data_IF_337610461519
#
_entry.id   IF_337610461519
#
_cell.length_a   1.000
_cell.length_b   1.000
_cell.length_c   1.000
_cell.angle_alpha   90.00
_cell.angle_beta   90.00
_cell.angle_gamma   90.00
#
_symmetry.space_group_name_H-M   'P 1'
#
loop_
_entity.id
_entity.type
_entity.pdbx_description
1 polymer ?
#
# COMPACT_ATOMS: atom_id res chain seq x y z
N UNK A 1 -22.46 -6.02 -1.69
CA UNK A 1 -22.09 -6.10 -2.88
C UNK A 1 -21.16 -7.09 -3.05
N UNK A 2 -20.57 -8.28 -3.74
CA UNK A 2 -19.22 -9.08 -3.93
C UNK A 2 -18.24 -8.41 -5.12
N UNK A 3 -17.21 -8.97 -4.20
CA UNK A 3 -15.99 -8.42 -4.62
C UNK A 3 -15.89 -8.87 -6.12
N UNK A 4 -16.40 -9.92 -6.32
CA UNK A 4 -16.60 -10.21 -8.30
C UNK A 4 -17.32 -9.47 -8.81
N UNK A 5 -18.68 -8.53 -8.07
CA UNK A 5 -19.89 -7.75 -8.99
C UNK A 5 -18.47 -6.40 -9.07
N UNK A 6 -18.07 -6.03 -8.10
CA UNK A 6 -17.70 -4.28 -8.00
C UNK A 6 -16.15 -4.47 -9.28
N UNK A 7 -16.26 -5.19 -8.67
CA UNK A 7 -13.98 -5.30 -10.24
C UNK A 7 -14.35 -6.09 -11.21
N UNK A 8 -15.84 -6.84 -12.37
CA UNK A 8 -15.53 -7.32 -13.20
C UNK A 8 -14.70 -7.09 -14.28
N UNK A 9 -14.83 -6.26 -14.45
CA UNK A 9 -14.14 -5.92 -16.01
C UNK A 9 -12.63 -5.59 -15.75
N UNK A 10 -12.13 -5.50 -14.57
CA UNK A 10 -10.60 -5.13 -14.55
C UNK A 10 -10.31 -6.97 -13.78
N UNK A 11 -10.97 -7.98 -13.32
CA UNK A 11 -11.01 -9.00 -12.77
C UNK A 11 -10.67 -9.69 -14.37
N UNK A 12 -11.62 -9.57 -15.37
CA UNK A 12 -11.61 -10.00 -16.73
C UNK A 12 -10.06 -9.89 -17.54
N UNK A 13 -9.85 -8.52 -17.65
CA UNK A 13 -8.97 -7.74 -18.05
C UNK A 13 -7.33 -8.59 -17.69
N UNK A 14 -7.31 -8.23 -16.06
CA UNK A 14 -6.33 -9.35 -15.43
C UNK A 14 -6.09 -11.04 -15.73
N UNK A 15 -7.41 -11.47 -15.70
CA UNK A 15 -7.36 -13.02 -16.36
C UNK A 15 -6.59 -13.38 -17.46
N UNK A 16 -7.47 -11.93 -18.79
CA UNK A 16 -6.89 -12.25 -20.25
C UNK A 16 -5.44 -12.57 -20.06
N UNK A 17 -4.26 -11.76 -18.92
CA UNK A 17 -2.88 -11.33 -19.22
C UNK A 17 -2.06 -12.98 -18.89
N UNK A 18 -3.16 -13.96 -18.42
CA UNK A 18 -2.13 -15.25 -18.12
C UNK A 18 -3.09 -16.32 -18.76
N UNK A 19 -2.05 -17.37 -19.40
CA UNK A 19 -2.15 -18.48 -20.00
C UNK A 19 -2.57 -19.51 -18.91
N UNK A 20 -2.33 -19.38 -17.29
CA UNK A 20 -2.56 -20.21 -16.76
C UNK A 20 -3.29 -19.27 -15.03
N UNK A 21 -4.21 -20.07 -14.88
CA UNK A 21 -4.85 -18.53 -14.17
C UNK A 21 -4.61 -18.47 -12.84
N UNK A 22 -3.94 -19.62 -12.06
CA UNK A 22 -3.18 -19.12 -10.85
C UNK A 22 -2.26 -18.36 -10.05
N UNK A 23 -1.38 -17.94 -12.07
CA UNK A 23 -0.81 -16.24 -11.58
C UNK A 23 -1.45 -15.05 -11.71
N UNK A 24 -3.27 -15.29 -11.70
CA UNK A 24 -3.88 -14.26 -11.84
C UNK A 24 -4.01 -13.62 -9.86
N UNK A 25 -3.21 -14.84 -9.00
CA UNK A 25 -3.90 -14.72 -7.57
C UNK A 25 -3.16 -13.40 -7.01
N UNK A 26 -2.06 -13.48 -7.47
CA UNK A 26 -1.58 -11.81 -6.52
C UNK A 26 -2.30 -10.31 -7.27
N UNK A 27 -2.29 -9.96 -8.32
CA UNK A 27 -2.78 -8.98 -8.90
C UNK A 27 -4.51 -8.87 -8.49
N UNK A 28 -5.19 -10.09 -8.12
CA UNK A 28 -6.65 -9.98 -7.88
C UNK A 28 -6.81 -9.92 -6.58
N UNK A 29 -5.74 -10.51 -5.39
CA UNK A 29 -5.50 -9.87 -3.81
C UNK A 29 -5.19 -8.10 -3.47
N UNK A 30 -4.23 -7.77 -4.79
CA UNK A 30 -4.02 -6.35 -5.05
C UNK A 30 -5.73 -5.89 -4.91
N UNK A 31 -6.02 -6.04 -6.17
CA UNK A 31 -7.52 -5.49 -6.54
C UNK A 31 -8.27 -5.86 -5.00
N UNK A 32 -8.37 -6.71 -4.21
CA UNK A 32 -9.81 -6.88 -3.09
C UNK A 32 -8.90 -6.22 -2.27
N UNK A 33 -7.36 -6.02 -1.90
CA UNK A 33 -6.82 -5.13 -1.27
C UNK A 33 -7.65 -3.53 -0.80
N UNK A 34 -7.29 -2.97 -2.26
CA UNK A 34 -7.47 -1.19 -2.64
C UNK A 34 -8.31 -0.89 -1.89
N UNK A 35 -9.70 -1.27 -1.56
CA UNK A 35 -10.85 -1.14 -1.44
C UNK A 35 -11.06 -0.33 -0.13
N UNK A 36 -10.55 -1.64 0.70
CA UNK A 36 -10.81 -2.09 2.48
C UNK A 36 -9.13 -1.59 3.36
N UNK A 37 -8.16 -1.42 2.24
CA UNK A 37 -6.49 -1.10 2.78
C UNK A 37 -6.39 -2.93 3.38
N UNK A 38 -6.82 -3.90 3.19
CA UNK A 38 -6.71 -5.32 3.74
C UNK A 38 -7.55 -6.17 3.09
N UNK A 39 -7.35 -7.45 3.41
CA UNK A 39 -8.57 -8.55 2.19
C UNK A 39 -8.90 -9.22 3.19
N UNK A 40 -10.51 -9.22 2.76
CA UNK A 40 -11.51 -9.67 3.62
C UNK A 40 -11.33 -11.38 3.22
N UNK A 41 -11.61 -12.34 4.60
CA UNK A 41 -12.06 -13.64 4.19
C UNK A 41 -12.95 -13.75 3.08
N UNK A 42 -13.97 -13.29 2.99
CA UNK A 42 -15.05 -13.24 1.44
C UNK A 42 -14.51 -12.85 0.22
N UNK A 43 -13.27 -11.78 0.31
CA UNK A 43 -12.81 -11.92 -0.67
C UNK A 43 -11.90 -12.69 -1.48
N UNK A 44 -11.40 -13.58 -0.18
CA UNK A 44 -10.15 -14.53 -0.64
C UNK A 44 -10.99 -16.23 -1.12
N UNK A 45 -12.41 -16.21 -0.49
CA UNK A 45 -13.21 -17.30 -0.76
C UNK A 45 -13.28 -17.34 -2.07
N UNK A 46 -13.81 -16.00 -2.99
CA UNK A 46 -14.48 -15.54 -4.24
C UNK A 46 -13.03 -16.06 -5.18
N UNK A 47 -11.95 -15.01 -4.59
CA UNK A 47 -11.00 -15.05 -5.68
C UNK A 47 -10.69 -16.63 -5.81
N UNK A 48 -10.42 -17.72 -4.47
CA UNK A 48 -10.48 -18.71 -4.58
C UNK A 48 -11.11 -19.69 -5.77
N UNK A 49 -12.54 -19.31 -5.41
CA UNK A 49 -13.21 -20.12 -6.85
C UNK A 49 -13.25 -19.66 -8.15
N UNK A 50 -13.15 -18.56 -8.67
CA UNK A 50 -12.53 -17.44 -9.85
C UNK A 50 -11.89 -18.57 -10.55
N UNK A 51 -10.38 -18.62 -9.35
CA UNK A 51 -8.86 -19.34 -10.22
C UNK A 51 -9.25 -20.75 -9.87
N UNK A 52 -10.01 -21.67 -9.40
CA UNK A 52 -10.38 -23.32 -8.82
C UNK A 52 -9.64 -23.20 -8.30
N UNK A 53 -8.75 -22.80 -7.50
CA UNK A 53 -8.28 -22.73 -6.59
C UNK A 53 -9.13 -23.22 -5.33
N UNK A 54 -7.98 -24.08 -4.03
CA UNK A 54 -8.71 -24.28 -2.96
C UNK A 54 -8.02 -22.90 -1.75
N UNK A 55 -9.01 -22.19 -0.40
CA UNK A 55 -9.13 -21.28 -0.10
C UNK A 55 -7.59 -21.61 0.86
N UNK A 56 -7.49 -22.48 1.10
CA UNK A 56 -6.19 -22.63 1.98
C UNK A 56 -4.57 -22.08 0.97
N UNK A 57 -4.44 -22.34 -0.43
CA UNK A 57 -3.37 -22.29 -1.13
C UNK A 57 -3.36 -20.35 -1.44
N UNK A 58 -4.98 -20.10 -1.34
CA UNK A 58 -4.87 -18.52 -1.18
C UNK A 58 -4.40 -17.95 0.13
N UNK A 59 -4.35 -18.51 1.15
CA UNK A 59 -4.02 -17.98 2.82
C UNK A 59 -2.34 -18.66 2.39
N UNK A 60 -1.99 -19.93 2.16
CA UNK A 60 -0.43 -19.58 1.91
C UNK A 60 0.36 -18.33 1.50
N UNK A 61 -0.31 -18.33 0.14
CA UNK A 61 -0.02 -16.77 -0.75
C UNK A 61 0.08 -15.46 0.19
N UNK A 62 -1.11 -15.18 0.60
CA UNK A 62 -1.24 -13.69 1.08
C UNK A 62 -0.48 -13.86 2.33
N UNK A 63 -0.38 -14.78 3.68
CA UNK A 63 0.47 -15.11 4.60
C UNK A 63 1.92 -14.39 4.30
N UNK A 64 2.24 -15.50 3.05
CA UNK A 64 4.07 -15.28 2.21
C UNK A 64 4.01 -14.11 2.45
N UNK A 65 3.47 -13.04 1.62
CA UNK A 65 3.64 -11.45 1.28
C UNK A 65 3.52 -10.62 2.27
N UNK A 66 4.34 -9.96 2.58
CA UNK A 66 4.43 -8.89 3.89
C UNK A 66 3.40 -7.55 3.02
N UNK A 67 2.93 -7.26 1.88
CA UNK A 67 2.49 -5.99 1.26
C UNK A 67 0.70 -6.40 1.45
N UNK A 68 0.14 -7.91 1.71
CA UNK A 68 -0.83 -7.79 1.97
C UNK A 68 -1.15 -7.76 3.94
N UNK A 69 -1.86 -7.30 4.05
CA UNK A 69 -2.50 -6.88 5.33
C UNK A 69 -3.88 -7.71 5.52
N UNK A 70 -3.60 -8.54 6.50
CA UNK A 70 -4.86 -9.46 6.51
C UNK A 70 -5.60 -8.90 7.92
N UNK A 71 -5.40 -7.59 8.67
CA UNK A 71 -5.82 -6.90 9.74
C UNK A 71 -6.45 -5.60 8.92
N UNK A 72 -7.64 -5.21 9.76
CA UNK A 72 -7.83 -3.99 9.29
C UNK A 72 -6.88 -3.05 9.29
N UNK A 73 -6.20 -2.05 8.49
CA UNK A 73 -5.44 -1.19 8.40
C UNK A 73 -6.32 0.86 8.32
N UNK A 74 -5.60 1.36 8.86
CA UNK A 74 -6.45 3.07 9.07
C UNK A 74 -6.20 3.16 7.31
N UNK A 75 -6.78 4.62 7.10
CA UNK A 75 -7.43 5.04 5.65
C UNK A 75 -6.03 5.91 5.22
N UNK A 76 -4.72 5.40 6.05
CA UNK A 76 -3.27 6.28 5.44
C UNK A 76 -2.56 4.94 5.94
N UNK A 77 -1.82 3.99 5.39
CA UNK A 77 -0.86 3.40 5.62
C UNK A 77 0.67 3.89 5.66
N UNK A 78 1.27 4.24 6.85
CA UNK A 78 2.01 4.92 6.81
C UNK A 78 3.74 3.58 7.17
N UNK A 79 4.28 3.30 5.56
CA UNK A 79 5.31 2.65 5.90
C UNK A 79 6.49 2.82 5.52
N UNK A 80 7.29 3.35 7.07
CA UNK A 80 8.99 3.74 7.05
C UNK A 80 10.18 3.15 6.66
N UNK A 81 11.04 2.87 5.95
CA UNK A 81 12.05 2.29 5.88
C UNK A 81 13.08 2.46 6.54
N UNK A 82 13.18 1.13 7.64
CA UNK A 82 14.35 1.16 8.74
C UNK A 82 15.69 0.19 7.78
N UNK A 83 15.10 0.05 6.67
CA UNK A 83 17.23 -0.91 6.55
C UNK A 83 18.09 0.90 6.45
N UNK A 84 19.61 -0.26 6.26
CA UNK A 84 20.63 0.64 6.83
C UNK A 84 20.84 2.10 6.34
N UNK A 85 20.53 2.20 5.13
CA UNK A 85 20.57 3.12 4.92
C UNK A 85 19.86 4.26 4.83
N UNK A 86 18.63 4.25 4.92
CA UNK A 86 17.80 5.17 6.03
C UNK A 86 17.88 5.06 7.23
N UNK A 87 18.66 4.17 7.95
CA UNK A 87 18.75 4.00 9.49
C UNK A 87 19.80 5.14 9.70
N UNK A 88 20.86 5.09 8.60
CA UNK A 88 22.13 6.26 8.79
C UNK A 88 21.93 7.88 8.28
N UNK A 89 20.82 7.84 7.69
CA UNK A 89 20.41 9.04 7.83
C UNK A 89 19.27 9.68 8.40
N UNK A 90 18.89 8.81 9.46
CA UNK A 90 18.14 9.26 10.72
C UNK A 90 16.38 8.40 10.79
N UNK A 91 16.58 7.24 10.10
CA UNK A 91 15.23 7.14 10.29
C UNK A 91 14.30 6.37 11.24
N UNK A 92 15.23 5.98 12.06
CA UNK A 92 14.74 5.81 13.56
C UNK A 92 14.42 7.28 14.53
N UNK A 93 14.54 8.19 13.91
CA UNK A 93 14.01 9.41 14.57
C UNK A 93 12.29 9.95 14.34
N UNK A 94 12.67 9.63 12.70
CA UNK A 94 11.30 9.97 12.31
C UNK A 94 10.03 8.42 12.56
N UNK A 95 10.42 7.52 13.15
CA UNK A 95 9.49 6.26 13.73
C UNK A 95 9.53 7.27 15.16
N UNK A 96 10.16 7.26 15.90
CA UNK A 96 9.90 8.13 17.04
C UNK A 96 9.17 9.23 17.09
N UNK A 97 9.22 10.12 16.10
CA UNK A 97 8.84 10.84 15.91
C UNK A 97 6.89 11.00 15.42
N UNK A 98 7.00 10.17 14.82
CA UNK A 98 5.67 9.41 14.56
C UNK A 98 4.81 9.19 15.54
N UNK A 99 5.71 7.75 16.20
CA UNK A 99 4.86 7.50 17.45
C UNK A 99 4.35 8.64 18.84
N UNK A 100 5.43 9.72 18.46
CA UNK A 100 5.08 10.76 19.84
C UNK A 100 3.52 11.95 19.21
N UNK A 101 3.93 11.67 17.79
CA UNK A 101 2.88 12.74 17.13
C UNK A 101 1.60 11.89 17.23
N UNK A 102 1.51 11.01 16.92
CA UNK A 102 0.29 10.24 16.53
C UNK A 102 -0.32 9.18 17.44
N UNK A 103 0.64 8.74 18.84
CA UNK A 103 0.60 8.16 20.02
C UNK A 103 0.10 6.29 19.44
N UNK A 104 0.98 6.20 18.80
CA UNK A 104 1.13 4.56 17.63
C UNK A 104 2.22 3.91 17.75
N UNK A 105 2.17 3.01 18.21
CA UNK A 105 3.61 2.23 17.98
C UNK A 105 3.48 1.27 16.43
N UNK A 106 5.06 0.78 16.20
CA UNK A 106 4.99 -0.07 14.97
C UNK A 106 3.89 -0.93 14.77
N UNK A 107 2.82 -1.41 13.78
CA UNK A 107 1.92 -2.41 13.22
C UNK A 107 0.56 -1.85 14.42
N UNK A 108 0.63 -0.63 14.83
CA UNK A 108 -1.22 0.21 15.60
C UNK A 108 -1.48 0.88 14.63
N UNK A 109 -3.16 1.07 14.71
CA UNK A 109 -3.56 1.97 14.25
C UNK A 109 -3.94 3.36 15.03
N UNK A 110 -4.27 4.65 14.25
CA UNK A 110 -4.78 5.42 15.53
C UNK A 110 -6.11 4.89 15.56
N UNK A 111 -6.40 5.53 17.20
CA UNK A 111 -8.25 5.01 17.36
C UNK A 111 -9.16 5.64 16.35
N UNK A 112 -8.56 7.31 15.92
CA UNK A 112 -9.47 7.67 14.32
C UNK A 112 -9.52 6.90 13.49
N UNK A 113 -8.87 5.77 13.37
CA UNK A 113 -8.60 5.14 11.66
C UNK A 113 -8.24 5.25 11.16
N UNK A 114 -7.59 6.25 10.88
CA UNK A 114 -6.82 7.54 9.96
C UNK A 114 -5.49 6.77 9.64
N UNK A 115 -5.00 6.40 10.44
CA UNK A 115 -3.63 6.29 10.36
C UNK A 115 -2.34 4.69 11.04
N UNK A 116 -1.98 4.05 10.15
CA UNK A 116 -1.34 2.99 10.32
C UNK A 116 0.07 3.27 10.56
N UNK A 117 0.63 2.89 11.16
CA UNK A 117 2.27 3.39 11.73
C UNK A 117 2.83 1.11 10.85
N UNK A 118 3.57 0.85 9.98
CA UNK A 118 4.63 -0.17 9.51
C UNK A 118 6.02 0.38 9.32
N UNK A 119 6.85 -0.53 10.48
CA UNK A 119 8.35 -0.65 9.73
C UNK A 119 8.14 -1.61 8.79
N UNK A 120 8.64 -1.16 7.71
CA UNK A 120 9.13 -1.79 6.24
C UNK A 120 11.02 -2.06 6.26
N UNK A 121 11.12 -2.89 5.50
CA UNK A 121 12.43 -2.85 4.79
C UNK A 121 12.49 -2.21 3.42
N UNK A 122 13.75 -1.83 2.82
CA UNK A 122 13.78 -1.31 1.58
C UNK A 122 12.96 -1.25 0.44
N UNK A 123 12.75 0.44 0.44
CA UNK A 123 11.58 0.58 -0.79
C UNK A 123 12.33 1.21 -1.57
N UNK A 124 13.64 0.93 -1.80
CA UNK A 124 14.52 1.15 -3.38
C UNK A 124 14.64 2.84 -3.41
N UNK A 125 14.39 3.61 -2.81
CA UNK A 125 14.57 5.19 -2.51
C UNK A 125 16.45 5.19 -1.57
N UNK A 126 16.70 4.79 -1.87
CA UNK A 126 18.34 5.14 -1.17
C UNK A 126 18.82 6.32 -0.87
N UNK A 127 18.87 6.78 -2.31
CA UNK A 127 19.51 8.11 -3.01
C UNK A 127 18.96 9.24 -2.07
N UNK A 128 17.76 8.77 -2.06
CA UNK A 128 16.80 10.66 -1.04
C UNK A 128 16.26 10.18 -0.06
N UNK A 129 16.77 8.90 0.68
CA UNK A 129 16.20 8.58 2.14
C UNK A 129 16.64 9.51 3.01
N UNK A 130 15.97 10.35 4.27
CA UNK A 130 15.07 8.69 4.91
C UNK A 130 13.73 9.13 3.99
N UNK A 131 13.47 7.75 3.73
CA UNK A 131 11.67 7.88 2.95
C UNK A 131 10.59 7.13 3.88
N UNK A 132 9.56 7.29 3.16
CA UNK A 132 8.41 6.64 3.90
C UNK A 132 7.56 6.44 2.49
N UNK A 133 6.75 5.73 2.53
CA UNK A 133 5.51 5.54 1.46
C UNK A 133 4.32 5.74 2.51
N UNK A 134 3.32 6.04 1.76
CA UNK A 134 1.53 5.98 2.29
C UNK A 134 1.06 5.63 1.44
N UNK A 135 0.52 4.49 1.72
CA UNK A 135 -0.58 3.94 0.27
C UNK A 135 0.57 3.00 -0.74
N UNK A 136 0.08 4.32 -1.21
CA UNK A 136 0.89 3.85 -3.20
C UNK A 136 2.15 5.15 -3.45
N UNK A 137 2.05 5.71 -2.22
CA UNK A 137 2.76 7.20 -2.41
C UNK A 137 4.14 7.13 -1.87
N UNK A 138 5.25 7.47 -2.68
CA UNK A 138 6.64 8.02 -1.72
C UNK A 138 6.60 9.23 -1.32
N UNK A 139 7.43 9.36 -0.24
CA UNK A 139 7.50 10.65 0.52
C UNK A 139 9.19 10.54 1.30
N UNK A 140 10.17 11.34 0.49
CA UNK A 140 11.58 11.47 0.44
C UNK A 140 12.02 12.70 0.93
N UNK A 141 13.35 12.47 1.29
CA UNK A 141 14.18 13.73 2.22
C UNK A 141 13.32 13.83 3.25
N UNK A 142 12.67 13.09 4.11
CA UNK A 142 11.82 13.54 5.41
C UNK A 142 13.00 14.05 6.70
N UNK A 143 12.33 15.28 6.60
CA UNK A 143 12.58 15.89 7.93
C UNK A 143 11.43 15.57 8.76
N UNK A 144 11.19 16.56 10.38
CA UNK A 144 9.73 16.20 11.36
C UNK A 144 9.01 17.63 10.65
N UNK A 145 8.99 18.45 10.12
CA UNK A 145 8.58 19.79 9.44
C UNK A 145 7.74 19.28 8.55
N UNK A 146 8.84 18.34 7.46
CA UNK A 146 7.92 17.98 6.53
C UNK A 146 6.88 16.56 6.67
N UNK A 147 7.20 15.73 7.62
CA UNK A 147 5.94 14.71 8.42
C UNK A 147 5.05 15.60 9.39
N UNK A 148 5.08 16.62 9.99
CA UNK A 148 4.27 16.88 10.36
C UNK A 148 2.96 17.49 9.64
N UNK A 149 3.81 18.04 8.24
CA UNK A 149 2.52 18.98 6.85
C UNK A 149 2.43 17.85 6.55
N UNK A 150 2.72 16.51 6.14
CA UNK A 150 2.12 15.73 5.79
C UNK A 150 1.15 15.15 6.46
N UNK A 151 1.17 14.92 7.70
CA UNK A 151 0.18 14.39 8.57
C UNK A 151 -1.27 15.01 8.51
N UNK A 152 -0.60 16.79 8.44
CA UNK A 152 -1.68 17.95 8.26
C UNK A 152 -2.47 17.26 7.13
N UNK A 153 -1.55 17.54 6.23
CA UNK A 153 -2.58 17.77 5.05
C UNK A 153 -3.66 16.12 5.16
N UNK A 154 -2.68 15.03 5.04
CA UNK A 154 -3.25 13.49 4.98
C UNK A 154 -5.00 13.66 5.70
N UNK A 155 -4.77 14.66 7.36
CA UNK A 155 -5.67 14.04 7.41
C UNK A 155 -6.78 15.45 7.41
N UNK A 156 -6.35 16.33 6.90
CA UNK A 156 -7.72 17.47 6.41
C UNK A 156 -7.59 17.71 4.70
N UNK A 157 -6.94 17.06 3.96
CA UNK A 157 -7.45 16.88 2.83
C UNK A 157 -7.50 15.81 1.87
N UNK A 158 -6.53 14.55 2.36
CA UNK A 158 -6.77 13.40 2.40
C UNK A 158 -5.33 13.39 1.24
N UNK A 159 -4.83 14.21 0.70
CA UNK A 159 -3.65 14.01 -0.47
C UNK A 159 -3.13 15.13 0.23
N UNK A 160 -1.03 15.03 0.70
CA UNK A 160 -0.26 16.01 0.53
C UNK A 160 0.57 16.45 -0.68
N UNK A 161 0.58 17.75 -1.02
CA UNK A 161 1.33 17.89 -2.19
C UNK A 161 2.89 16.93 -2.75
N UNK A 162 3.39 17.08 -1.18
CA UNK A 162 4.78 16.94 -1.25
C UNK A 162 5.19 15.50 -1.14
N UNK A 163 4.04 14.50 -1.91
CA UNK A 163 4.46 13.38 -2.66
C UNK A 163 6.03 13.74 -4.03
N UNK A 164 6.80 12.73 -3.51
CA UNK A 164 8.17 12.30 -4.34
C UNK A 164 7.33 10.86 -5.46
N UNK A 165 6.90 11.47 -6.71
CA UNK A 165 6.37 10.73 -7.69
C UNK A 165 6.94 9.10 -7.54
N UNK A 166 6.40 8.18 -7.75
CA UNK A 166 6.92 7.13 -7.84
C UNK A 166 8.17 6.77 -8.44
N UNK A 167 9.48 6.63 -8.07
CA UNK A 167 10.67 6.45 -7.95
C UNK A 167 10.83 5.06 -9.04
N UNK A 168 10.70 5.76 -10.37
CA UNK A 168 11.34 5.36 -11.53
C UNK A 168 9.88 4.64 -12.76
N UNK A 169 8.64 5.18 -12.55
CA UNK A 169 7.59 4.61 -14.18
C UNK A 169 7.23 6.36 -14.26
N UNK A 170 6.90 6.03 -15.82
CA UNK A 170 5.94 7.20 -16.06
C UNK A 170 4.30 6.75 -15.56
N UNK A 171 3.70 7.82 -15.36
CA UNK A 171 2.33 7.60 -14.42
C UNK A 171 1.80 6.43 -15.94
N UNK A 172 1.24 5.04 -15.52
CA UNK A 172 1.09 4.78 -16.31
C UNK A 172 -0.45 5.38 -16.79
N UNK A 173 -0.25 5.67 -18.52
CA UNK A 173 -1.07 6.74 -19.18
C UNK A 173 -2.72 6.14 -18.85
N UNK A 174 -3.57 7.34 -18.51
CA UNK A 174 -4.66 6.85 -18.27
C UNK A 174 -5.36 6.73 -19.41
N UNK A 175 -6.42 5.94 -20.02
CA UNK A 175 -6.72 5.65 -21.02
C UNK A 175 -7.48 6.89 -21.83
N UNK A 176 -7.66 7.91 -20.89
CA UNK A 176 -7.84 9.13 -21.47
C UNK A 176 -7.03 10.17 -22.00
N UNK A 177 -5.59 9.88 -21.88
CA UNK A 177 -4.66 10.91 -21.96
C UNK A 177 -4.07 10.20 -23.27
N UNK A 178 -4.71 9.27 -24.22
CA UNK A 178 -4.49 9.52 -25.44
C UNK A 178 -5.63 10.16 -26.42
N UNK A 179 -5.29 11.53 -26.73
CA UNK A 179 -5.28 12.13 -27.73
C UNK A 179 -4.87 13.44 -27.73
N UNK A 180 -3.93 14.30 -28.08
CA UNK A 180 -3.33 15.39 -28.76
C UNK A 180 -1.89 15.00 -29.08
N UNK A 181 -1.49 14.26 -30.76
CA UNK A 181 -0.30 14.63 -31.45
C UNK A 181 -0.83 13.79 -32.74
#
# INVERSE_FOLDING_TARGET
MTFSETYKDEIVDILSRYPVKRSALIPLLYVAQRDQGYVTESAMKEIAQLLRLTPPQVYETITFYTMFNLKPVGKFHLQVCKSLMCALVGSDTLIEWINAKLGIAPGETTADGLFSLSVVECLAACGTGPMMQVNDDYYEQLTEDKLDRIVSDLRSTGTSPLKSGPFMWPEPLRSTDKVTG
#
